data_IF_205621287559
#
_entry.id   IF_205621287559
#
_cell.length_a   1.000
_cell.length_b   1.000
_cell.length_c   1.000
_cell.angle_alpha   90.00
_cell.angle_beta   90.00
_cell.angle_gamma   90.00
#
_symmetry.space_group_name_H-M   'P 1'
#
loop_
_entity.id
_entity.type
_entity.pdbx_description
1 polymer ?
#
# COMPACT_ATOMS: atom_id res chain seq x y z
N UNK A 1 -2.08 17.00 14.66
CA UNK A 1 -3.37 15.88 13.38
C UNK A 1 -2.70 15.62 12.42
N UNK A 2 -1.42 15.99 12.05
CA UNK A 2 -0.87 14.74 10.64
C UNK A 2 -0.48 13.90 12.01
N UNK A 3 0.40 14.14 12.89
CA UNK A 3 1.19 13.21 14.01
C UNK A 3 0.22 12.08 14.43
N UNK A 4 -1.11 12.28 14.56
CA UNK A 4 -2.01 11.20 15.18
C UNK A 4 -2.85 10.52 14.14
N UNK A 5 -3.17 10.38 13.02
CA UNK A 5 -2.83 10.43 11.61
C UNK A 5 -1.96 9.37 11.53
N UNK A 6 -0.71 9.61 11.44
CA UNK A 6 0.33 8.30 11.52
C UNK A 6 0.45 7.65 12.34
N UNK A 7 0.25 7.95 13.79
CA UNK A 7 -0.12 6.84 14.94
C UNK A 7 -0.83 6.04 14.51
N UNK A 8 -2.50 6.50 14.09
CA UNK A 8 -2.93 5.47 13.75
C UNK A 8 -2.86 4.29 12.84
N UNK A 9 -2.07 4.71 11.58
CA UNK A 9 -1.92 4.10 10.60
C UNK A 9 -1.00 2.96 10.80
N UNK A 10 0.45 3.75 12.19
CA UNK A 10 1.48 2.69 12.51
C UNK A 10 0.57 1.69 13.60
N UNK A 11 -0.20 2.21 14.01
CA UNK A 11 -0.95 1.02 15.31
C UNK A 11 -1.78 -0.17 14.32
N UNK A 12 -2.22 0.72 13.39
CA UNK A 12 -3.26 -0.26 12.15
C UNK A 12 -2.60 -1.01 12.01
N UNK A 13 -1.26 -1.06 11.42
CA UNK A 13 -0.42 -1.65 10.44
C UNK A 13 0.14 -2.95 11.44
N UNK A 14 0.43 -3.00 12.38
CA UNK A 14 0.68 -3.92 13.26
C UNK A 14 -0.35 -4.78 13.49
N UNK A 15 -1.56 -4.54 14.11
CA UNK A 15 -2.61 -5.21 13.82
C UNK A 15 -3.02 -6.04 12.53
N UNK A 16 -3.17 -5.69 11.78
CA UNK A 16 -2.85 -5.51 10.19
C UNK A 16 -2.22 -6.87 10.03
N UNK A 17 -0.72 -6.71 10.05
CA UNK A 17 0.10 -8.08 10.24
C UNK A 17 -0.25 -8.84 11.34
N UNK A 18 -0.37 -8.93 11.81
CA UNK A 18 -0.55 -9.94 13.26
C UNK A 18 -1.56 -10.64 12.73
N UNK A 19 -2.72 -9.76 12.35
CA UNK A 19 -4.44 -11.00 12.13
C UNK A 19 -4.30 -11.35 10.23
N UNK A 20 -3.79 -10.68 9.14
CA UNK A 20 -3.66 -11.43 8.37
C UNK A 20 -2.17 -12.32 8.29
N UNK A 21 -1.33 -12.02 8.89
CA UNK A 21 -0.44 -13.33 8.89
C UNK A 21 -0.99 -14.49 9.73
N UNK A 22 -1.55 -14.53 10.45
CA UNK A 22 -2.33 -15.29 11.22
C UNK A 22 -3.50 -16.00 10.62
N UNK A 23 -4.36 -15.54 9.88
CA UNK A 23 -5.03 -15.74 8.84
C UNK A 23 -4.21 -16.65 7.70
N UNK A 24 -3.04 -16.11 6.95
CA UNK A 24 -2.68 -17.03 6.15
C UNK A 24 -1.50 -18.07 6.23
N UNK A 25 -1.36 -18.09 7.49
CA UNK A 25 -0.80 -19.47 8.10
C UNK A 25 -1.88 -20.24 8.76
N UNK A 26 -3.46 -19.84 8.18
CA UNK A 26 -4.21 -21.23 8.26
C UNK A 26 -5.01 -21.36 7.10
N UNK A 27 -4.73 -20.27 6.15
CA UNK A 27 -5.65 -20.75 4.46
C UNK A 27 -5.02 -20.51 4.19
N UNK A 28 -3.72 -20.58 3.78
CA UNK A 28 -2.29 -20.22 2.64
C UNK A 28 -2.79 -18.64 2.22
N UNK A 29 -1.43 -18.20 1.66
CA UNK A 29 -1.05 -16.75 1.08
C UNK A 29 -2.39 -15.81 0.29
N UNK A 30 -2.99 -16.51 -0.06
CA UNK A 30 -3.73 -16.79 -1.92
C UNK A 30 -4.86 -15.78 -1.29
N UNK A 31 -5.83 -16.54 -0.44
CA UNK A 31 -6.90 -15.47 0.10
C UNK A 31 -6.59 -14.44 0.77
N UNK A 32 -5.77 -14.17 1.63
CA UNK A 32 -5.27 -12.97 2.53
C UNK A 32 -5.45 -12.05 1.49
N UNK A 33 -4.52 -12.24 0.66
CA UNK A 33 -3.52 -11.17 -0.80
C UNK A 33 -4.50 -10.63 -1.32
N UNK A 34 -5.71 -11.60 -1.66
CA UNK A 34 -6.46 -10.76 -2.92
C UNK A 34 -7.45 -9.78 -1.85
N UNK A 35 -7.76 -10.77 -0.78
CA UNK A 35 -8.21 -9.72 0.47
C UNK A 35 -7.51 -8.04 0.47
N UNK A 36 -6.48 -8.47 0.64
CA UNK A 36 -5.63 -7.06 1.04
C UNK A 36 -5.70 -5.99 -0.45
N UNK A 37 -5.33 -6.40 -1.43
CA UNK A 37 -5.49 -5.98 -2.91
C UNK A 37 -6.54 -5.54 -3.05
N UNK A 38 -7.75 -5.91 -2.67
CA UNK A 38 -9.00 -5.30 -2.89
C UNK A 38 -9.28 -3.97 -1.47
N UNK A 39 -8.97 -4.38 -0.04
CA UNK A 39 -9.03 -2.96 0.59
C UNK A 39 -8.35 -2.09 0.48
N UNK A 40 -7.10 -2.71 -0.28
CA UNK A 40 -6.09 -1.65 -0.78
C UNK A 40 -6.44 -0.83 -1.92
N UNK A 41 -7.16 -1.34 -3.10
CA UNK A 41 -7.51 -0.62 -4.04
C UNK A 41 -8.39 0.27 -3.39
N UNK A 42 -9.52 -0.42 -2.58
CA UNK A 42 -10.90 0.49 -2.52
C UNK A 42 -10.57 1.64 -1.69
N UNK A 43 -9.45 1.64 -1.07
CA UNK A 43 -9.09 2.87 0.12
C UNK A 43 -7.95 4.05 -0.78
N UNK A 44 -7.88 3.59 -1.93
CA UNK A 44 -6.95 4.75 -2.69
C UNK A 44 -8.23 5.68 -3.55
N UNK A 45 -9.47 4.26 -3.91
CA UNK A 45 -10.40 5.29 -4.74
C UNK A 45 -11.29 6.18 -3.79
N UNK A 46 -11.42 5.81 -2.40
CA UNK A 46 -11.98 6.63 -1.38
C UNK A 46 -11.17 8.04 -0.88
N UNK A 47 -9.74 7.79 -0.93
CA UNK A 47 -9.25 9.69 -0.91
C UNK A 47 -9.47 10.12 -2.08
N UNK A 48 -9.48 9.86 -3.19
CA UNK A 48 -10.25 10.78 -4.16
C UNK A 48 -11.50 11.82 -3.83
N UNK A 49 -11.94 10.94 -3.26
CA UNK A 49 -13.38 11.71 -2.90
C UNK A 49 -13.34 12.22 -1.75
N UNK A 50 -12.29 12.06 -0.86
CA UNK A 50 -12.15 12.40 0.52
C UNK A 50 -11.63 14.04 0.51
N UNK A 51 -13.04 14.69 1.11
CA UNK A 51 -12.36 16.29 1.19
C UNK A 51 -12.87 16.23 2.50
N UNK A 52 -13.17 15.69 3.28
CA UNK A 52 -13.27 15.95 5.09
C UNK A 52 -12.32 15.17 6.24
N UNK A 53 -12.31 16.17 7.55
CA UNK A 53 -10.87 15.18 8.00
C UNK A 53 -11.41 13.74 8.29
N UNK A 54 -12.64 13.61 8.74
CA UNK A 54 -13.00 11.56 8.95
C UNK A 54 -13.31 11.23 8.35
N UNK A 55 -12.69 11.64 6.46
CA UNK A 55 -12.88 10.45 5.52
C UNK A 55 -11.07 10.17 5.88
N UNK A 56 -10.52 11.15 6.24
CA UNK A 56 -8.91 11.08 5.96
C UNK A 56 -8.38 9.95 7.65
N UNK A 57 -9.35 10.16 8.72
CA UNK A 57 -9.52 8.86 9.91
C UNK A 57 -9.83 7.83 9.16
N UNK A 58 -10.97 7.82 8.41
CA UNK A 58 -11.18 6.65 8.16
C UNK A 58 -10.42 5.45 6.91
N UNK A 59 -9.51 6.63 6.41
CA UNK A 59 -8.41 6.00 4.92
C UNK A 59 -7.60 5.79 6.07
N UNK A 60 -6.88 6.36 7.09
CA UNK A 60 -6.15 5.70 8.05
C UNK A 60 -6.14 4.69 8.69
N UNK A 61 -7.98 4.52 8.93
CA UNK A 61 -7.46 2.96 10.11
C UNK A 61 -7.77 1.94 9.01
N UNK A 62 -7.93 2.17 7.70
CA UNK A 62 -8.13 0.90 6.49
C UNK A 62 -6.83 0.77 6.02
N UNK A 63 -6.29 1.42 5.05
CA UNK A 63 -4.59 2.06 4.68
C UNK A 63 -4.11 1.20 5.93
N UNK A 64 -3.93 1.58 7.21
CA UNK A 64 -2.45 1.15 8.12
C UNK A 64 -3.02 -0.21 8.48
N UNK A 65 -4.58 -0.79 8.34
CA UNK A 65 -4.61 -2.22 8.30
C UNK A 65 -3.95 -3.08 7.41
N UNK A 66 -4.30 -2.40 5.73
CA UNK A 66 -4.28 -3.43 5.23
C UNK A 66 -2.48 -3.15 4.51
N UNK A 67 -1.80 -1.98 4.86
CA UNK A 67 -0.19 -1.90 4.79
C UNK A 67 0.51 -2.94 5.78
N UNK A 68 -0.47 -2.73 7.01
CA UNK A 68 0.07 -3.61 8.05
C UNK A 68 0.24 -5.31 7.20
N UNK A 69 -1.07 -5.79 6.70
CA UNK A 69 -0.97 -6.88 5.62
C UNK A 69 -0.18 -7.32 5.04
N UNK A 70 -0.30 -6.43 3.96
CA UNK A 70 1.13 -6.51 2.61
C UNK A 70 2.27 -6.98 3.38
N UNK A 71 2.74 -6.19 4.03
CA UNK A 71 4.06 -6.36 4.63
C UNK A 71 3.91 -7.61 5.30
N UNK A 72 3.34 -8.42 5.80
CA UNK A 72 3.64 -9.47 6.44
C UNK A 72 2.94 -10.53 5.31
N UNK A 73 2.57 -10.63 4.02
CA UNK A 73 2.18 -11.11 2.91
C UNK A 73 3.46 -10.92 2.01
N UNK A 74 4.17 -10.11 1.52
CA UNK A 74 4.83 -9.92 0.85
C UNK A 74 6.17 -10.74 0.36
N UNK A 75 6.76 -11.16 1.54
CA UNK A 75 7.74 -12.01 1.88
C UNK A 75 7.08 -13.87 1.49
N UNK A 76 6.27 -14.17 2.18
CA UNK A 76 6.01 -15.38 1.52
C UNK A 76 5.28 -15.60 0.19
N UNK A 77 4.71 -14.20 -0.03
CA UNK A 77 4.27 -14.23 -1.64
C UNK A 77 5.30 -14.20 -2.58
N UNK A 78 6.77 -13.59 -2.25
CA UNK A 78 7.97 -13.42 -3.22
C UNK A 78 8.17 -14.59 -3.21
N UNK A 79 8.74 -15.77 -2.31
CA UNK A 79 8.88 -16.59 -2.04
C UNK A 79 8.13 -17.96 -3.09
N UNK A 80 6.52 -17.40 -3.03
CA UNK A 80 6.04 -18.48 -4.05
C UNK A 80 5.57 -18.22 -5.23
N UNK A 81 6.08 -16.77 -5.73
CA UNK A 81 5.96 -16.45 -6.96
C UNK A 81 7.39 -16.79 -7.93
N UNK A 82 8.32 -16.54 -7.38
CA UNK A 82 9.46 -16.62 -7.83
C UNK A 82 10.66 -17.59 -7.12
N UNK A 83 10.13 -18.50 -6.03
CA UNK A 83 11.32 -18.83 -4.81
C UNK A 83 12.12 -18.45 -4.35
N UNK A 84 13.07 -19.04 -3.37
CA UNK A 84 13.75 -18.15 -2.18
C UNK A 84 15.14 -17.81 -2.91
N UNK A 85 15.90 -18.59 -4.32
CA UNK A 85 17.08 -18.04 -4.99
C UNK A 85 16.88 -17.00 -5.17
N UNK A 86 15.99 -15.62 -5.42
CA UNK A 86 16.01 -14.27 -6.06
C UNK A 86 15.46 -13.64 -4.76
N UNK A 87 15.20 -14.14 -3.80
CA UNK A 87 13.90 -13.38 -2.74
C UNK A 87 14.51 -12.33 -2.14
N UNK A 88 15.48 -12.16 -1.71
CA UNK A 88 16.20 -10.75 -1.21
C UNK A 88 16.10 -10.04 -2.14
N UNK A 89 17.13 -10.01 -3.40
CA UNK A 89 16.81 -9.30 -4.86
C UNK A 89 15.43 -8.25 -4.64
N UNK A 90 14.38 -9.17 -5.11
CA UNK A 90 13.23 -8.86 -5.16
C UNK A 90 12.62 -7.83 -3.98
N UNK A 91 12.88 -8.83 -2.95
CA UNK A 91 12.25 -7.51 -1.77
C UNK A 91 13.69 -5.95 -1.09
N UNK A 92 14.80 -6.44 -2.16
CA UNK A 92 15.56 -5.28 -1.93
C UNK A 92 15.24 -4.05 -3.11
N UNK A 93 14.09 -4.63 -4.36
CA UNK A 93 14.17 -3.61 -5.39
C UNK A 93 12.50 -3.15 -4.79
N UNK A 94 12.06 -3.80 -4.10
CA UNK A 94 10.65 -3.49 -3.65
C UNK A 94 11.02 -2.25 -2.72
N UNK A 95 12.09 -2.08 -1.37
CA UNK A 95 12.27 -1.25 -0.45
C UNK A 95 12.69 -0.35 -1.41
N UNK A 96 13.90 -0.32 -2.04
CA UNK A 96 14.60 0.72 -2.71
C UNK A 96 12.89 1.60 -3.59
N UNK A 97 11.99 0.85 -4.27
CA UNK A 97 10.96 1.56 -4.32
C UNK A 97 10.35 2.42 -3.56
N UNK A 98 9.82 1.90 -2.48
CA UNK A 98 9.45 2.47 -1.06
C UNK A 98 10.01 3.61 -0.72
N UNK A 99 11.62 3.85 -1.20
CA UNK A 99 12.18 4.77 0.01
C UNK A 99 12.30 5.87 -1.14
N UNK A 100 12.45 5.49 -2.23
CA UNK A 100 12.72 6.33 -3.52
C UNK A 100 10.87 7.40 -3.34
N UNK A 101 10.26 6.76 -3.25
CA UNK A 101 9.09 6.95 -3.28
C UNK A 101 8.60 7.77 -2.22
N UNK A 102 9.03 7.07 -0.89
CA UNK A 102 8.81 7.90 0.36
C UNK A 102 9.72 9.59 0.17
N UNK A 103 10.82 9.51 -0.06
CA UNK A 103 11.34 10.47 -0.49
C UNK A 103 11.00 11.48 -1.40
N UNK A 104 10.61 11.32 -2.58
CA UNK A 104 10.49 12.09 -3.58
C UNK A 104 8.72 12.57 -3.46
N UNK A 105 8.05 11.67 -2.99
CA UNK A 105 6.38 11.88 -2.97
C UNK A 105 5.92 13.14 -1.82
N UNK A 106 6.63 13.33 -1.18
CA UNK A 106 5.94 14.72 -0.36
C UNK A 106 6.92 15.81 -0.99
N UNK A 107 8.28 15.56 -1.57
CA UNK A 107 9.07 16.69 -2.00
C UNK A 107 7.70 17.55 -3.21
N UNK A 108 7.43 16.21 -4.58
CA UNK A 108 6.45 16.36 -5.74
C UNK A 108 4.95 16.90 -4.95
N UNK A 109 4.57 16.33 -4.50
CA UNK A 109 3.51 16.93 -3.22
C UNK A 109 3.41 18.23 -2.94
N UNK A 110 4.36 18.84 -2.17
CA UNK A 110 4.15 19.88 -2.07
C UNK A 110 4.48 20.80 -2.94
N UNK A 111 5.34 20.62 -4.17
CA UNK A 111 5.78 21.58 -5.56
C UNK A 111 4.48 21.58 -6.48
N UNK A 112 3.80 20.92 -6.02
CA UNK A 112 2.79 20.47 -7.31
C UNK A 112 1.47 21.84 -6.18
N UNK A 113 1.49 21.26 -4.43
CA UNK A 113 0.61 22.33 -3.64
C UNK A 113 1.64 24.26 -4.02
N UNK A 114 2.56 24.01 -4.18
CA UNK A 114 2.86 25.19 -4.04
C UNK A 114 2.29 26.60 -5.95
N UNK A 115 2.53 25.43 -6.52
CA UNK A 115 2.49 25.77 -8.02
C UNK A 115 0.83 26.10 -8.40
N UNK A 116 0.10 24.95 -7.90
CA UNK A 116 -1.33 25.09 -8.11
C UNK A 116 -2.47 25.38 -7.20
N UNK A 117 -1.98 25.73 -5.92
CA UNK A 117 -2.87 25.76 -4.61
C UNK A 117 -3.62 24.79 -4.13
N UNK A 118 -3.96 23.50 -4.64
CA UNK A 118 -4.48 22.67 -4.76
C UNK A 118 -3.96 20.95 -4.62
N UNK A 119 -4.07 20.03 -3.54
CA UNK A 119 -3.44 18.63 -4.01
C UNK A 119 -4.45 17.74 -4.70
N UNK A 120 -5.54 18.23 -5.34
CA UNK A 120 -6.07 17.58 -6.32
C UNK A 120 -5.74 16.67 -7.51
N UNK A 121 -4.43 17.95 -8.14
CA UNK A 121 -3.49 16.55 -9.29
C UNK A 121 -2.82 15.70 -8.72
N UNK A 122 -2.56 16.10 -7.24
CA UNK A 122 -1.30 14.83 -6.51
C UNK A 122 -2.17 13.92 -6.55
N UNK A 123 -3.15 13.84 -5.93
CA UNK A 123 -4.02 12.79 -6.23
C UNK A 123 -4.64 11.93 -7.15
N UNK A 124 -4.64 12.50 -8.42
CA UNK A 124 -4.95 12.00 -9.66
C UNK A 124 -3.64 11.31 -10.28
N UNK A 125 -2.71 12.06 -10.12
CA UNK A 125 -1.37 11.28 -10.20
C UNK A 125 -1.38 10.20 -9.45
N UNK A 126 -0.90 10.12 -8.28
CA UNK A 126 -1.33 9.02 -7.47
C UNK A 126 -2.07 7.81 -7.32
N UNK A 127 -3.35 8.14 -7.98
CA UNK A 127 -4.19 7.36 -8.50
C UNK A 127 -4.08 6.98 -9.49
N UNK A 128 -3.42 7.20 -10.97
CA UNK A 128 -2.83 6.92 -11.66
C UNK A 128 -1.69 5.88 -11.76
N UNK A 129 -0.92 6.40 -10.89
CA UNK A 129 0.56 5.63 -10.52
C UNK A 129 -0.40 4.15 -10.27
N UNK A 130 -1.34 4.37 -8.90
CA UNK A 130 -1.95 3.12 -8.15
C UNK A 130 -2.96 1.81 -9.57
N UNK A 131 -3.05 2.33 -10.23
CA UNK A 131 -3.66 2.14 -11.80
C UNK A 131 -2.56 1.10 -12.52
N UNK A 132 -1.62 1.62 -12.80
CA UNK A 132 -1.01 1.21 -13.67
C UNK A 132 0.31 0.27 -12.78
N UNK A 133 0.06 0.39 -11.35
CA UNK A 133 0.57 -0.91 -10.50
C UNK A 133 -0.18 -1.74 -10.60
N UNK A 134 -1.53 -2.09 -10.05
CA UNK A 134 -2.31 -2.78 -10.00
C UNK A 134 -2.36 -3.44 -11.90
N UNK A 135 -2.52 -3.16 -12.49
CA UNK A 135 -2.24 -3.48 -14.01
C UNK A 135 -1.13 -4.46 -14.16
N UNK A 136 0.03 -3.67 -13.97
CA UNK A 136 1.63 -4.27 -13.88
C UNK A 136 0.95 -5.78 -12.85
N UNK A 137 0.72 -5.95 -11.57
CA UNK A 137 0.54 -6.70 -10.66
C UNK A 137 -0.37 -8.04 -10.96
N UNK A 138 -1.65 -7.42 -11.91
CA UNK A 138 -2.68 -8.19 -12.50
C UNK A 138 -1.63 -8.96 -13.70
N UNK A 139 -0.81 -8.35 -14.44
CA UNK A 139 0.13 -9.02 -15.66
C UNK A 139 0.98 -10.06 -14.88
N UNK A 140 1.81 -9.81 -13.35
CA UNK A 140 2.23 -11.14 -12.95
C UNK A 140 1.52 -12.23 -12.59
N UNK A 141 2.04 -13.16 -13.70
CA UNK A 141 1.18 -14.50 -13.60
C UNK A 141 2.02 -15.12 -12.33
N UNK A 142 1.48 -16.43 -11.85
CA UNK A 142 2.10 -17.10 -11.03
C UNK A 142 3.10 -17.98 -12.26
N UNK A 143 4.41 -18.20 -12.28
CA UNK A 143 4.91 -19.46 -12.99
C UNK A 143 4.65 -20.93 -11.94
N UNK A 144 3.50 -21.43 -12.20
CA UNK A 144 3.40 -22.61 -12.25
C UNK A 144 4.39 -23.34 -11.58
#
# INVERSE_FOLDING_TARGET
MAASILAVIGGLSIAGRIVMGSVADRIGNRPPLIIDFVLMSGVLFWLVVAKELWMLYLFAVIFGFAYGAIVALESPLVAELFGLSSHGAILGIAAFGFTVGGAAGPVLAGRIFDIMGSYQVDFLVCAALAVIACILASLLRPSS
#
